data_IF_923618807421
#
_entry.id   IF_923618807421
#
_cell.length_a   1.000
_cell.length_b   1.000
_cell.length_c   1.000
_cell.angle_alpha   90.00
_cell.angle_beta   90.00
_cell.angle_gamma   90.00
#
_symmetry.space_group_name_H-M   'P 1'
#
loop_
_entity.id
_entity.type
_entity.pdbx_description
1 polymer ?
#
# COMPACT_ATOMS: atom_id res chain seq x y z
N UNK A 1 -14.95 5.74 -16.72
CA UNK A 1 -13.85 5.88 -14.70
C UNK A 1 -12.95 7.24 -15.28
N UNK A 2 -13.23 8.19 -14.17
CA UNK A 2 -12.67 9.24 -13.71
C UNK A 2 -11.40 9.32 -14.15
N UNK A 3 -10.87 10.11 -14.48
CA UNK A 3 -8.99 10.03 -14.92
C UNK A 3 -8.34 9.66 -13.30
N UNK A 4 -8.91 10.45 -12.24
CA UNK A 4 -8.57 10.11 -10.73
C UNK A 4 -9.09 8.96 -10.01
N UNK A 5 -10.17 8.60 -10.78
CA UNK A 5 -10.77 7.15 -10.24
C UNK A 5 -9.69 5.91 -10.42
N UNK A 6 -9.14 5.88 -12.20
CA UNK A 6 -8.21 5.45 -12.62
C UNK A 6 -6.88 4.85 -11.86
N UNK A 7 -6.48 6.30 -11.64
CA UNK A 7 -5.31 6.66 -10.99
C UNK A 7 -4.95 5.86 -9.61
N UNK A 8 -6.35 6.13 -8.89
CA UNK A 8 -6.56 5.46 -7.36
C UNK A 8 -6.70 4.53 -7.60
N UNK A 9 -7.23 3.31 -8.27
CA UNK A 9 -7.50 2.25 -8.96
C UNK A 9 -5.68 1.34 -8.85
N UNK A 10 -5.47 2.00 -10.07
CA UNK A 10 -3.80 1.85 -10.37
C UNK A 10 -3.40 1.63 -9.01
N UNK A 11 -3.03 2.70 -8.30
CA UNK A 11 -2.14 2.25 -7.28
C UNK A 11 -2.31 1.78 -5.77
N UNK A 12 -4.22 1.63 -5.77
CA UNK A 12 -4.43 0.66 -4.49
C UNK A 12 -3.74 -1.07 -5.44
N UNK A 13 -3.67 -1.17 -6.68
CA UNK A 13 -3.44 -2.52 -6.83
C UNK A 13 -1.76 -2.35 -6.98
N UNK A 14 -1.36 -1.46 -7.24
CA UNK A 14 0.12 -1.42 -7.10
C UNK A 14 0.71 -1.96 -5.51
N UNK A 15 -0.03 -1.20 -4.73
CA UNK A 15 -0.02 -1.31 -2.94
C UNK A 15 -0.46 -2.34 -2.60
N UNK A 16 -1.44 -2.93 -2.93
CA UNK A 16 -1.87 -4.57 -2.96
C UNK A 16 -0.59 -5.92 -3.23
N UNK A 17 -0.14 -5.90 -4.54
CA UNK A 17 1.09 -6.40 -5.03
C UNK A 17 2.06 -6.11 -4.15
N UNK A 18 2.59 -5.53 -3.60
CA UNK A 18 3.66 -4.45 -3.20
C UNK A 18 3.65 -4.66 -1.75
N UNK A 19 2.57 -4.66 -0.91
CA UNK A 19 2.70 -4.53 0.24
C UNK A 19 2.92 -6.29 0.74
N UNK A 20 1.46 -6.62 1.08
CA UNK A 20 1.34 -7.65 1.94
C UNK A 20 1.37 -8.81 0.62
N UNK A 21 1.84 -8.35 -0.34
CA UNK A 21 1.95 -9.55 -1.48
C UNK A 21 3.34 -9.60 -2.29
N UNK A 22 3.91 -9.95 -3.39
CA UNK A 22 5.02 -10.58 -3.18
C UNK A 22 6.29 -9.40 -3.32
N UNK A 23 5.76 -8.18 -3.25
CA UNK A 23 6.63 -7.18 -2.30
C UNK A 23 7.50 -7.37 -1.29
N UNK A 24 6.59 -7.89 -0.57
CA UNK A 24 6.80 -8.00 0.85
C UNK A 24 8.64 -9.30 0.92
N UNK A 25 8.90 -10.04 -0.02
CA UNK A 25 10.11 -10.79 -0.55
C UNK A 25 11.33 -10.01 -0.95
N UNK A 26 10.94 -8.71 -1.28
CA UNK A 26 12.11 -8.35 -1.63
C UNK A 26 12.83 -7.33 -0.34
N UNK A 27 12.18 -7.15 0.39
CA UNK A 27 12.11 -6.69 2.28
C UNK A 27 12.38 -7.35 3.58
N UNK A 28 11.99 -8.60 3.36
CA UNK A 28 11.48 -9.40 4.48
C UNK A 28 13.40 -10.04 5.08
N UNK A 29 13.98 -9.58 4.22
CA UNK A 29 15.81 -10.33 4.15
C UNK A 29 15.81 -11.74 4.37
N UNK A 30 16.81 -12.42 4.96
CA UNK A 30 17.08 -13.79 4.95
C UNK A 30 16.66 -14.28 6.76
N UNK A 31 16.13 -15.56 6.88
CA UNK A 31 15.89 -16.39 7.98
C UNK A 31 17.08 -15.81 9.17
N UNK A 32 18.34 -15.69 8.68
CA UNK A 32 19.30 -15.64 10.03
C UNK A 32 19.89 -14.20 9.49
N UNK A 33 19.30 -13.37 8.10
CA UNK A 33 20.06 -12.19 8.32
C UNK A 33 18.78 -10.94 8.27
N UNK A 34 17.36 -10.95 9.27
CA UNK A 34 16.38 -10.20 9.01
C UNK A 34 16.75 -8.68 9.13
N UNK A 35 16.08 -8.21 7.76
CA UNK A 35 16.30 -6.69 7.35
C UNK A 35 16.04 -5.44 8.44
N UNK A 36 16.59 -4.91 9.15
CA UNK A 36 15.91 -4.57 10.62
C UNK A 36 16.24 -3.06 10.14
N UNK A 37 15.34 -2.42 10.01
CA UNK A 37 15.31 -0.44 9.66
C UNK A 37 14.76 0.06 11.00
N UNK A 38 15.89 1.17 11.71
CA UNK A 38 14.99 1.72 12.64
C UNK A 38 14.53 1.10 13.84
N UNK A 39 15.76 -0.07 14.06
CA UNK A 39 15.33 -1.02 15.44
C UNK A 39 14.11 -2.20 15.08
N UNK A 40 13.31 -1.76 13.68
CA UNK A 40 12.23 -2.92 14.10
C UNK A 40 12.34 -3.46 12.56
N UNK A 41 11.76 -4.62 12.32
CA UNK A 41 11.63 -5.33 10.98
C UNK A 41 11.48 -4.59 9.90
N UNK A 42 11.94 -4.37 9.03
CA UNK A 42 11.95 -3.86 7.74
C UNK A 42 9.73 -4.29 6.77
N UNK A 43 9.84 -5.80 7.03
CA UNK A 43 8.87 -5.97 6.63
C UNK A 43 7.87 -5.30 7.19
N UNK A 44 7.46 -5.43 8.64
CA UNK A 44 6.35 -4.27 9.34
C UNK A 44 6.23 -3.01 8.95
N UNK A 45 7.41 -2.10 8.69
CA UNK A 45 7.40 -0.79 8.35
C UNK A 45 6.77 -0.73 6.81
N UNK A 46 7.43 -1.56 6.25
CA UNK A 46 6.83 -1.88 4.55
C UNK A 46 5.15 -2.21 4.48
N UNK A 47 4.72 -2.99 5.29
CA UNK A 47 3.35 -3.20 5.49
C UNK A 47 2.49 -1.97 5.91
N UNK A 48 2.97 -1.54 7.11
CA UNK A 48 2.28 -0.18 7.53
C UNK A 48 2.27 0.55 6.49
N UNK A 49 3.23 0.97 6.04
CA UNK A 49 3.66 2.24 4.50
C UNK A 49 2.67 1.60 3.29
N UNK A 50 2.07 0.63 2.99
CA UNK A 50 1.33 0.08 2.27
C UNK A 50 0.03 0.39 2.79
N UNK A 51 -0.41 -0.15 3.81
CA UNK A 51 -1.94 0.24 4.37
C UNK A 51 -2.05 1.74 4.06
N UNK A 52 -1.37 2.28 4.62
CA UNK A 52 -1.54 4.09 4.70
C UNK A 52 -1.90 4.13 3.21
N UNK A 53 -1.12 3.67 2.23
CA UNK A 53 -0.96 3.87 0.90
C UNK A 53 -2.98 3.89 0.26
N UNK A 54 -2.66 2.15 0.64
CA UNK A 54 -4.66 1.89 0.60
C UNK A 54 -5.24 2.88 0.88
N UNK A 55 -5.22 2.90 2.19
CA UNK A 55 -6.33 3.39 3.42
C UNK A 55 -6.39 4.89 2.53
N UNK A 56 -5.61 5.68 1.95
CA UNK A 56 -5.52 7.20 1.55
C UNK A 56 -6.35 6.85 0.52
N UNK A 57 -5.77 5.69 -0.54
CA UNK A 57 -6.77 5.87 -1.87
C UNK A 57 -8.42 5.40 -1.68
N UNK A 58 -8.90 4.81 -0.75
CA UNK A 58 -10.06 4.42 -0.11
C UNK A 58 -10.52 5.58 0.34
N UNK A 59 -9.90 6.43 1.29
CA UNK A 59 -10.42 7.68 1.81
C UNK A 59 -10.99 8.77 0.66
N UNK A 60 -9.60 8.80 0.10
CA UNK A 60 -9.76 10.11 -1.28
C UNK A 60 -10.83 9.51 -2.43
N UNK A 61 -11.29 8.47 -2.42
CA UNK A 61 -12.32 8.19 -3.94
C UNK A 61 -14.10 7.91 -2.56
N UNK A 62 -13.30 7.92 -1.56
CA UNK A 62 -15.15 7.74 -0.42
C UNK A 62 -15.37 9.93 -0.53
N UNK A 63 -14.34 10.59 -0.23
CA UNK A 63 -14.48 11.68 -0.08
C UNK A 63 -15.22 12.76 -1.46
N UNK A 64 -14.14 11.60 -2.95
CA UNK A 64 -13.98 12.72 -4.27
C UNK A 64 -14.99 12.23 -4.95
N UNK A 65 -15.04 10.14 -4.91
CA UNK A 65 -16.18 10.28 -6.31
C UNK A 65 -17.17 9.84 -5.95
N UNK A 66 -17.17 9.10 -4.39
CA UNK A 66 -18.74 8.37 -4.12
C UNK A 66 -19.16 9.84 -3.77
N UNK A 67 -18.71 10.50 -3.16
CA UNK A 67 -19.56 12.19 -3.21
C UNK A 67 -20.09 12.80 -3.77
N UNK A 68 -19.31 12.52 -5.22
CA UNK A 68 -20.01 13.37 -6.46
C UNK A 68 -20.95 12.38 -6.85
N UNK A 69 -21.29 11.13 -6.96
CA UNK A 69 -22.40 10.02 -7.08
C UNK A 69 -23.70 10.11 -6.39
N UNK A 70 -23.67 10.71 -5.38
CA UNK A 70 -24.67 11.49 -4.75
C UNK A 70 -25.44 12.98 -5.02
#
# INVERSE_FOLDING_TARGET
MSKLGRTLTIIFLLALLLGPGPGSMLIDGSADEPAIWFGIPALYIWALFWFVVMSTCVVTAALTLWKNHE
#
